data_IF_091279278419
#
_entry.id   IF_091279278419
#
_cell.length_a   1.000
_cell.length_b   1.000
_cell.length_c   1.000
_cell.angle_alpha   90.00
_cell.angle_beta   90.00
_cell.angle_gamma   90.00
#
_symmetry.space_group_name_H-M   'P 1'
#
loop_
_entity.id
_entity.type
_entity.pdbx_description
1 polymer ?
#
# COMPACT_ATOMS: atom_id res chain seq x y z
N UNK A 1 -22.19 17.34 -4.92
CA UNK A 1 -22.58 16.49 -4.22
C UNK A 1 -20.97 15.99 -3.73
N UNK A 2 -20.79 15.86 -2.86
CA UNK A 2 -19.84 15.23 -2.30
C UNK A 2 -19.63 13.66 -1.62
N UNK A 3 -19.48 12.51 -2.99
CA UNK A 3 -19.71 11.24 -2.51
C UNK A 3 -18.63 10.56 -2.20
N UNK A 4 -18.85 10.60 -0.45
CA UNK A 4 -18.18 10.05 0.69
C UNK A 4 -18.04 8.85 0.07
N UNK A 5 -17.45 7.68 -0.59
CA UNK A 5 -17.38 6.19 -0.48
C UNK A 5 -17.60 5.63 1.41
N UNK A 6 -18.68 4.92 1.15
CA UNK A 6 -18.69 4.80 2.86
C UNK A 6 -17.68 3.63 2.87
N UNK A 7 -17.28 2.98 4.39
CA UNK A 7 -16.12 2.85 5.11
C UNK A 7 -16.49 1.19 4.88
N UNK A 8 -16.03 0.89 3.37
CA UNK A 8 -16.55 -0.30 2.92
C UNK A 8 -15.08 -1.07 3.62
N UNK A 9 -16.03 -2.24 4.79
CA UNK A 9 -15.01 -2.82 5.59
C UNK A 9 -14.15 -3.66 4.61
N UNK A 10 -13.25 -4.00 4.95
CA UNK A 10 -12.11 -4.38 4.34
C UNK A 10 -12.13 -5.77 3.83
N UNK A 11 -12.96 -6.40 5.02
CA UNK A 11 -13.52 -8.10 4.79
C UNK A 11 -14.48 -7.96 3.57
N UNK A 12 -15.42 -7.11 2.84
CA UNK A 12 -16.56 -7.43 2.08
C UNK A 12 -15.51 -6.91 1.35
N UNK A 13 -14.29 -6.66 0.94
CA UNK A 13 -13.66 -5.76 -0.85
C UNK A 13 -13.66 -7.32 -1.35
N UNK A 14 -13.85 -7.10 -2.62
CA UNK A 14 -13.43 -7.77 -3.76
C UNK A 14 -12.25 -8.04 -4.41
N UNK A 15 -11.40 -8.76 -5.24
CA UNK A 15 -10.28 -8.19 -5.53
C UNK A 15 -10.46 -7.15 -6.44
N UNK A 16 -11.44 -6.96 -7.06
CA UNK A 16 -11.48 -5.69 -8.18
C UNK A 16 -11.59 -4.19 -7.44
N UNK A 17 -12.17 -4.54 -6.07
CA UNK A 17 -12.30 -3.18 -5.24
C UNK A 17 -10.88 -2.85 -4.27
N UNK A 18 -10.17 -4.02 -4.19
CA UNK A 18 -8.95 -3.79 -4.14
C UNK A 18 -8.20 -2.78 -4.94
N UNK A 19 -8.07 -3.48 -6.35
CA UNK A 19 -7.72 -3.07 -7.32
C UNK A 19 -8.06 -1.78 -7.40
N UNK A 20 -9.20 -0.78 -7.42
CA UNK A 20 -9.56 0.31 -7.50
C UNK A 20 -8.91 1.04 -5.94
N UNK A 21 -9.02 0.68 -4.68
CA UNK A 21 -8.37 0.90 -3.92
C UNK A 21 -7.09 1.33 -3.74
N UNK A 22 -6.37 0.69 -4.29
CA UNK A 22 -4.78 0.94 -4.70
C UNK A 22 -4.47 1.96 -6.02
N UNK A 23 -5.96 1.96 -6.94
CA UNK A 23 -5.50 3.37 -8.11
C UNK A 23 -5.77 5.19 -6.74
N UNK A 24 -6.90 4.39 -5.76
CA UNK A 24 -7.13 5.74 -4.81
C UNK A 24 -5.96 6.22 -4.27
N UNK A 25 -5.13 5.76 -3.82
CA UNK A 25 -3.68 5.85 -2.94
C UNK A 25 -2.93 6.90 -3.52
N UNK A 26 -2.70 7.90 -3.12
CA UNK A 26 -2.24 9.58 -2.97
C UNK A 26 -0.58 8.89 -2.68
N UNK A 27 0.14 8.89 -3.96
CA UNK A 27 1.59 8.79 -3.93
C UNK A 27 1.74 7.34 -4.74
N UNK A 28 1.06 6.73 -5.13
CA UNK A 28 1.35 5.55 -5.87
C UNK A 28 1.87 5.75 -7.25
N UNK A 29 2.60 4.91 -7.93
CA UNK A 29 3.11 5.38 -8.94
C UNK A 29 1.89 4.87 -10.13
N UNK A 30 1.39 5.00 -10.78
CA UNK A 30 0.27 4.85 -11.84
C UNK A 30 1.06 4.67 -12.95
N UNK A 31 2.28 4.75 -13.06
CA UNK A 31 2.75 3.45 -14.60
C UNK A 31 2.82 1.69 -13.95
N UNK A 32 2.91 1.41 -12.77
CA UNK A 32 3.29 0.29 -11.92
C UNK A 32 1.90 -0.46 -12.09
N UNK A 33 0.51 0.59 -12.06
CA UNK A 33 -0.85 0.11 -11.65
C UNK A 33 -1.19 -1.26 -12.50
N UNK A 34 -0.76 -1.33 -13.89
CA UNK A 34 -1.23 -2.59 -14.47
C UNK A 34 -0.91 -3.99 -14.12
N UNK A 35 0.53 -3.87 -13.24
CA UNK A 35 1.29 -4.36 -12.58
C UNK A 35 0.78 -5.30 -11.02
N UNK A 36 0.29 -4.26 -10.54
CA UNK A 36 -0.38 -4.84 -9.50
C UNK A 36 -1.91 -4.51 -9.60
N UNK A 37 -2.68 -4.27 -10.50
CA UNK A 37 -3.83 -5.29 -10.55
C UNK A 37 -3.78 -6.21 -11.44
N UNK A 38 -2.50 -7.07 -11.87
CA UNK A 38 -2.67 -7.89 -12.53
C UNK A 38 -1.80 -9.34 -10.87
N UNK A 39 -1.06 -8.93 -10.12
CA UNK A 39 -0.72 -9.46 -9.23
C UNK A 39 -1.72 -9.65 -8.41
N UNK A 40 -2.13 -8.62 -7.73
CA UNK A 40 -3.66 -9.10 -7.01
C UNK A 40 -4.38 -9.80 -7.59
N UNK A 41 -4.87 -9.74 -8.79
CA UNK A 41 -6.03 -10.73 -9.44
C UNK A 41 -5.03 -12.28 -9.58
N UNK A 42 -4.11 -12.24 -9.83
CA UNK A 42 -3.37 -13.41 -10.07
C UNK A 42 -3.19 -14.21 -8.23
N UNK A 43 -2.78 -13.47 -7.88
CA UNK A 43 -3.09 -13.82 -6.32
C UNK A 43 -4.31 -13.74 -5.41
N UNK A 44 -5.45 -13.77 -5.66
CA UNK A 44 -6.63 -13.60 -5.89
C UNK A 44 -6.75 -12.66 -4.55
N UNK A 45 -5.91 -11.68 -3.91
CA UNK A 45 -5.88 -10.58 -2.65
C UNK A 45 -7.43 -9.76 -2.67
N UNK A 46 -8.20 -10.30 -1.83
CA UNK A 46 -9.67 -9.85 -1.78
C UNK A 46 -9.50 -9.08 -0.11
N UNK A 47 -10.33 -8.50 0.06
CA UNK A 47 -10.42 -8.30 1.64
C UNK A 47 -10.55 -8.75 2.97
N UNK A 48 -11.16 -10.26 2.67
CA UNK A 48 -10.84 -11.20 3.78
C UNK A 48 -9.45 -11.77 3.66
N UNK A 49 -8.31 -11.99 2.99
CA UNK A 49 -7.11 -12.05 2.49
C UNK A 49 -6.27 -10.76 3.06
N UNK A 50 -6.66 -9.64 3.26
CA UNK A 50 -6.02 -8.52 3.95
C UNK A 50 -6.06 -8.12 5.24
N UNK A 51 -7.66 -9.06 5.39
CA UNK A 51 -7.87 -8.89 7.16
C UNK A 51 -7.08 -9.93 7.78
N UNK A 52 -6.52 -11.60 6.96
CA UNK A 52 -6.17 -12.46 8.14
C UNK A 52 -4.95 -12.77 7.69
N UNK A 53 -4.06 -12.00 6.33
CA UNK A 53 -2.58 -12.75 5.88
C UNK A 53 -1.81 -11.92 6.71
N UNK A 54 -0.35 -12.69 6.73
CA UNK A 54 0.48 -12.28 7.70
C UNK A 54 1.04 -11.03 6.68
N UNK A 55 1.56 -9.71 6.78
CA UNK A 55 1.52 -8.80 6.20
C UNK A 55 2.85 -8.98 5.24
N UNK A 56 4.07 -9.68 6.19
CA UNK A 56 5.13 -9.68 5.63
C UNK A 56 5.05 -11.19 4.33
N UNK A 57 4.29 -11.94 4.31
CA UNK A 57 4.16 -12.57 3.53
C UNK A 57 3.87 -12.11 2.11
N UNK A 58 2.38 -10.62 2.17
CA UNK A 58 1.39 -10.06 1.53
C UNK A 58 2.41 -9.67 0.02
N UNK A 59 3.51 -8.43 1.86
CA UNK A 59 4.55 -8.22 0.48
C UNK A 59 5.18 -8.63 -0.38
N UNK A 60 5.88 -10.25 -0.34
CA UNK A 60 6.53 -10.81 -0.85
C UNK A 60 5.35 -11.02 -2.17
N UNK A 61 4.27 -11.11 -2.03
CA UNK A 61 3.31 -11.50 -3.50
C UNK A 61 3.08 -10.48 -4.00
N UNK A 62 2.62 -9.28 -3.00
CA UNK A 62 2.38 -7.92 -3.87
C UNK A 62 3.54 -7.62 -4.52
N UNK A 63 5.00 -7.46 -4.67
CA UNK A 63 6.03 -7.16 -5.65
C UNK A 63 5.83 -5.77 -5.82
N UNK A 64 5.24 -4.82 -4.59
CA UNK A 64 5.59 -3.58 -4.98
C UNK A 64 6.52 -2.62 -4.40
N UNK A 65 6.80 -1.65 -5.34
CA UNK A 65 8.13 -0.94 -5.11
C UNK A 65 8.17 -0.71 -3.33
N UNK A 66 8.94 -0.88 -2.61
CA UNK A 66 9.48 -0.16 -1.19
C UNK A 66 8.31 1.08 -1.07
N UNK A 67 8.47 2.47 -1.65
CA UNK A 67 7.39 3.27 -0.81
C UNK A 67 5.66 2.68 -1.43
N UNK A 68 5.88 2.09 -2.76
CA UNK A 68 4.43 1.50 -2.61
C UNK A 68 4.39 0.69 -1.91
N UNK A 69 4.67 -0.09 -1.85
CA UNK A 69 4.41 -0.67 -0.12
C UNK A 69 3.97 -0.37 0.61
N UNK A 70 4.94 0.61 1.38
CA UNK A 70 4.45 1.59 2.71
C UNK A 70 3.04 2.17 2.39
N UNK A 71 2.55 3.00 1.16
CA UNK A 71 1.21 3.67 0.92
C UNK A 71 0.08 2.42 0.85
N UNK A 72 0.07 1.25 0.18
CA UNK A 72 -0.31 0.38 0.30
C UNK A 72 -0.73 -0.36 1.76
N UNK A 73 0.23 -0.85 2.33
CA UNK A 73 0.20 -1.45 3.66
C UNK A 73 -0.24 -0.24 5.10
N UNK A 74 -0.34 0.80 4.68
CA UNK A 74 -0.99 2.39 5.33
C UNK A 74 -2.14 2.27 5.13
N UNK A 75 -2.95 1.70 3.91
CA UNK A 75 -3.91 2.11 3.39
C UNK A 75 -5.49 0.78 3.82
N UNK A 76 -4.47 -0.43 3.93
CA UNK A 76 -4.90 -1.72 4.34
C UNK A 76 -5.46 -1.40 5.92
N UNK A 77 -4.34 -0.54 6.81
CA UNK A 77 -4.62 -0.90 8.28
C UNK A 77 -5.23 0.39 8.63
N UNK A 78 -5.51 1.94 7.43
CA UNK A 78 -6.09 2.99 8.29
C UNK A 78 -7.93 2.76 8.18
N UNK A 79 -8.53 1.42 7.79
CA UNK A 79 -9.86 1.95 8.56
C UNK A 79 -10.14 2.17 9.92
N UNK A 80 -9.36 2.73 10.34
CA UNK A 80 -9.83 2.86 12.00
C UNK A 80 -9.54 4.09 12.28
N UNK A 81 -9.57 5.01 11.58
CA UNK A 81 -9.79 6.76 11.61
C UNK A 81 -8.53 7.35 11.04
N UNK A 82 -8.79 8.31 10.11
CA UNK A 82 -7.80 9.56 10.26
C UNK A 82 -6.88 9.89 8.74
N UNK A 83 -7.25 10.71 8.31
CA UNK A 83 -5.87 10.73 7.26
C UNK A 83 -4.71 10.67 7.16
N UNK A 84 -3.35 9.69 7.04
CA UNK A 84 -2.16 10.58 7.04
C UNK A 84 -2.02 11.29 5.69
N UNK A 85 -1.94 12.38 5.60
CA UNK A 85 -1.11 13.46 5.36
C UNK A 85 -0.16 13.10 5.38
N UNK A 86 0.95 12.52 4.10
CA UNK A 86 2.50 12.68 3.81
C UNK A 86 2.86 14.15 3.26
N UNK A 87 2.84 15.06 4.15
CA UNK A 87 3.42 16.08 3.84
C UNK A 87 4.92 15.64 3.61
N UNK A 88 5.76 15.59 2.59
CA UNK A 88 7.21 14.92 1.83
C UNK A 88 7.86 14.86 3.08
N UNK A 89 8.46 13.34 2.37
CA UNK A 89 9.83 12.91 2.32
C UNK A 89 9.95 12.85 1.48
N UNK A 90 11.07 14.38 0.69
CA UNK A 90 12.00 14.04 0.08
C UNK A 90 12.95 12.66 -0.06
N UNK A 91 13.14 11.42 -0.20
CA UNK A 91 14.03 10.61 -0.53
C UNK A 91 15.37 11.14 -0.76
N UNK A 92 16.26 11.70 0.31
CA UNK A 92 17.53 11.56 0.27
C UNK A 92 17.89 10.38 1.31
N UNK A 93 18.58 9.25 0.29
CA UNK A 93 19.40 8.55 0.58
C UNK A 93 19.96 8.46 1.48
N UNK A 94 20.01 8.34 2.87
CA UNK A 94 21.20 8.56 4.35
C UNK A 94 21.94 7.81 4.14
N UNK A 95 22.81 7.56 3.81
CA UNK A 95 24.09 6.60 4.50
C UNK A 95 23.92 6.50 5.57
N UNK A 96 24.32 5.49 6.34
CA UNK A 96 24.43 5.55 7.45
C UNK A 96 25.46 5.99 8.19
N UNK A 97 25.25 6.40 9.65
CA UNK A 97 26.16 7.44 10.09
C UNK A 97 28.19 6.51 10.84
N UNK A 98 27.55 5.36 10.82
CA UNK A 98 28.43 4.04 11.17
C UNK A 98 29.42 3.75 10.25
N UNK A 99 30.49 4.67 9.86
CA UNK A 99 32.19 4.26 9.29
C UNK A 99 32.75 5.27 10.03
N UNK A 100 33.39 4.78 10.81
CA UNK A 100 34.41 5.52 11.56
C UNK A 100 35.44 6.02 10.79
N UNK A 101 35.75 7.27 11.04
CA UNK A 101 36.98 7.56 10.94
C UNK A 101 38.59 6.91 11.65
N UNK A 102 38.86 6.27 10.85
CA UNK A 102 40.23 5.12 11.22
C UNK A 102 41.73 6.36 10.01
N UNK A 103 41.93 6.77 11.23
CA UNK A 103 43.60 7.51 10.76
C UNK A 103 44.36 6.28 10.67
#
# INVERSE_FOLDING_TARGET
MQGSIPPVLLSSMTTEGVCERVHLIEGIDQSMMGNYSATIRKANVNGRVLTQCNIDELKKEMNMNFGDWQLFRASVRKNSSHKIRFYGTKHTFQRSPYVRDGN
#
